data_IF_064825816346
#
_entry.id   IF_064825816346
#
_cell.length_a   1.000
_cell.length_b   1.000
_cell.length_c   1.000
_cell.angle_alpha   90.00
_cell.angle_beta   90.00
_cell.angle_gamma   90.00
#
_symmetry.space_group_name_H-M   'P 1'
#
loop_
_entity.id
_entity.type
_entity.pdbx_description
1 polymer ?
#
# COMPACT_ATOMS: atom_id res chain seq x y z
N UNK A 1 -21.58 17.84 7.79
CA UNK A 1 -21.64 17.63 6.81
C UNK A 1 -20.25 16.97 6.36
N UNK A 2 -19.49 17.56 7.05
CA UNK A 2 -17.96 16.93 5.91
C UNK A 2 -16.83 15.77 6.15
N UNK A 3 -17.56 15.03 7.74
CA UNK A 3 -16.75 14.00 8.29
C UNK A 3 -17.39 12.94 7.33
N UNK A 4 -19.13 12.80 6.85
CA UNK A 4 -19.09 11.32 5.68
C UNK A 4 -18.63 11.48 4.39
N UNK A 5 -17.92 12.45 4.08
CA UNK A 5 -17.60 13.04 2.26
C UNK A 5 -15.78 11.95 2.58
N UNK A 6 -14.98 12.53 4.23
CA UNK A 6 -13.66 11.65 4.21
C UNK A 6 -14.09 10.41 4.32
N UNK A 7 -14.86 10.18 5.23
CA UNK A 7 -14.76 8.64 5.44
C UNK A 7 -14.90 8.07 3.89
N UNK A 8 -15.85 8.54 3.29
CA UNK A 8 -16.00 7.38 1.40
C UNK A 8 -14.93 7.93 0.83
N UNK A 9 -13.99 9.20 0.88
CA UNK A 9 -12.80 9.22 0.26
C UNK A 9 -12.10 8.12 0.70
N UNK A 10 -11.88 7.76 2.19
CA UNK A 10 -10.87 6.92 2.52
C UNK A 10 -10.93 5.64 2.27
N UNK A 11 -12.20 5.38 2.16
CA UNK A 11 -12.38 3.91 1.46
C UNK A 11 -12.03 4.01 0.12
N UNK A 12 -12.73 4.80 -1.04
CA UNK A 12 -11.95 4.89 -2.19
C UNK A 12 -10.48 4.34 -2.52
N UNK A 13 -10.08 5.48 -1.74
CA UNK A 13 -8.53 5.31 -2.09
C UNK A 13 -8.24 3.91 -1.49
N UNK A 14 -8.47 3.47 -0.26
CA UNK A 14 -7.82 2.23 0.24
C UNK A 14 -8.64 1.08 -0.83
N UNK A 15 -9.73 1.29 -1.49
CA UNK A 15 -9.91 0.08 -2.19
C UNK A 15 -9.28 0.22 -3.61
N UNK A 16 -8.94 1.64 -4.27
CA UNK A 16 -8.29 1.79 -5.04
C UNK A 16 -6.50 1.49 -4.95
N UNK A 17 -5.78 1.09 -4.20
CA UNK A 17 -4.59 1.15 -3.35
C UNK A 17 -4.50 -0.20 -3.34
N UNK A 18 -5.37 -1.01 -2.60
CA UNK A 18 -5.54 -2.42 -2.27
C UNK A 18 -5.61 -3.34 -4.18
N UNK A 19 -6.54 -2.64 -4.81
CA UNK A 19 -6.50 -3.26 -6.35
C UNK A 19 -4.88 -3.19 -6.60
N UNK A 20 -4.57 -2.20 -6.58
CA UNK A 20 -3.10 -1.70 -7.36
C UNK A 20 -2.38 -2.58 -7.29
N UNK A 21 -1.48 -2.69 -5.43
CA UNK A 21 -0.64 -3.66 -5.45
C UNK A 21 -1.27 -5.03 -5.57
N UNK A 22 -2.77 -5.30 -5.37
CA UNK A 22 -2.72 -6.86 -5.31
C UNK A 22 -2.40 -7.16 -7.26
N UNK A 23 -3.09 -6.45 -8.14
CA UNK A 23 -2.89 -6.19 -9.76
C UNK A 23 -1.39 -5.99 -10.00
N UNK A 24 -0.45 -6.04 -9.46
CA UNK A 24 0.44 -5.70 -9.80
C UNK A 24 1.71 -6.64 -9.05
N UNK A 25 1.43 -6.78 -7.79
CA UNK A 25 2.19 -8.33 -7.54
C UNK A 25 2.18 -9.31 -8.42
N UNK A 26 0.12 -9.38 -8.86
CA UNK A 26 0.30 -11.00 -9.80
C UNK A 26 0.99 -10.84 -11.11
N UNK A 27 1.30 -9.38 -11.54
CA UNK A 27 1.83 -9.54 -12.76
C UNK A 27 3.55 -10.04 -12.68
N UNK A 28 4.10 -9.97 -11.50
CA UNK A 28 5.37 -10.27 -10.92
C UNK A 28 5.20 -12.08 -10.33
N UNK A 29 3.91 -11.95 -10.30
CA UNK A 29 3.68 -14.19 -9.81
C UNK A 29 3.34 -14.09 -8.27
N UNK A 30 3.22 -12.86 -7.76
CA UNK A 30 2.78 -13.20 -6.54
C UNK A 30 1.54 -12.86 -5.93
N UNK A 31 1.04 -14.16 -5.59
CA UNK A 31 -0.99 -13.81 -5.37
C UNK A 31 -1.18 -13.70 -3.86
N UNK A 32 -1.26 -12.18 -3.62
CA UNK A 32 -1.39 -11.48 -2.38
C UNK A 32 -2.87 -11.97 -1.83
N UNK A 33 -3.37 -11.79 -0.66
CA UNK A 33 -4.60 -11.87 -0.14
C UNK A 33 -4.60 -10.76 0.58
N UNK A 34 -6.28 -9.85 -0.50
CA UNK A 34 -6.87 -8.91 -0.35
C UNK A 34 -6.80 -8.18 1.03
N UNK A 35 -7.53 -8.89 1.66
CA UNK A 35 -7.47 -8.33 3.17
C UNK A 35 -6.25 -7.86 4.38
N UNK A 36 -5.21 -8.72 3.46
CA UNK A 36 -4.27 -8.59 3.92
C UNK A 36 -3.53 -7.13 3.70
N UNK A 37 -3.39 -6.94 2.55
CA UNK A 37 -3.32 -5.35 1.46
C UNK A 37 -3.64 -4.92 2.32
N UNK A 38 -4.89 -4.73 1.98
CA UNK A 38 -6.02 -3.40 2.73
C UNK A 38 -5.71 -3.59 3.85
N UNK A 39 -5.33 -4.21 4.80
CA UNK A 39 -5.11 -3.78 6.50
C UNK A 39 -3.71 -3.48 6.35
N UNK A 40 -2.41 -3.79 5.65
CA UNK A 40 -1.09 -3.08 5.60
C UNK A 40 -1.16 -1.50 5.11
N UNK A 41 -2.14 -1.31 3.91
CA UNK A 41 -1.90 -0.27 3.51
C UNK A 41 -3.24 1.06 4.10
N UNK A 42 -3.96 0.46 5.23
CA UNK A 42 -4.65 1.15 6.02
C UNK A 42 -3.77 1.45 7.31
N UNK A 43 -3.24 0.78 7.98
CA UNK A 43 -1.73 0.90 8.68
C UNK A 43 -0.95 2.20 8.34
N UNK A 44 -0.53 1.68 7.28
CA UNK A 44 0.45 2.55 6.48
C UNK A 44 -0.36 4.26 6.88
N UNK A 45 -1.48 4.07 5.96
CA UNK A 45 -2.35 5.67 5.69
C UNK A 45 -2.60 6.16 6.80
N UNK A 46 -2.45 5.61 8.04
CA UNK A 46 -3.32 5.82 9.64
C UNK A 46 -4.61 5.71 9.53
N UNK A 47 -5.14 5.06 8.55
CA UNK A 47 -6.89 4.96 8.47
C UNK A 47 -7.02 3.72 9.49
N UNK A 48 -7.83 4.16 10.72
CA UNK A 48 -8.58 3.26 11.03
C UNK A 48 -9.72 2.51 10.86
N UNK A 49 -9.66 1.24 10.49
CA UNK A 49 -10.79 0.44 10.08
C UNK A 49 -11.00 -0.69 10.72
N UNK A 50 -12.17 -1.42 10.93
CA UNK A 50 -12.58 -2.86 11.83
C UNK A 50 -12.46 -3.71 11.36
N UNK A 51 -11.85 -4.58 11.57
CA UNK A 51 -11.40 -6.05 11.26
C UNK A 51 -10.08 -6.43 10.50
N UNK A 52 -9.54 -5.83 10.77
CA UNK A 52 -7.89 -5.32 10.25
C UNK A 52 -7.64 -6.68 10.72
N UNK A 53 -7.13 -7.46 9.46
CA UNK A 53 -6.78 -8.71 9.69
C UNK A 53 -5.13 -8.58 10.02
N UNK A 54 -4.20 -9.23 10.33
CA UNK A 54 -3.13 -9.39 10.73
C UNK A 54 -2.36 -9.64 9.04
N UNK A 55 -1.68 -8.81 8.89
CA UNK A 55 -0.57 -9.17 7.09
C UNK A 55 0.26 -9.23 7.53
N UNK A 56 1.10 -10.60 6.81
CA UNK A 56 2.49 -11.12 6.59
C UNK A 56 3.47 -10.18 6.33
N UNK A 57 4.51 -10.42 6.58
CA UNK A 57 5.62 -9.78 6.89
C UNK A 57 5.98 -9.18 4.75
N UNK A 58 5.90 -10.22 4.26
CA UNK A 58 6.16 -10.25 2.94
C UNK A 58 4.76 -9.19 2.03
N UNK A 59 3.71 -9.30 2.53
CA UNK A 59 2.62 -7.88 2.47
C UNK A 59 3.07 -6.92 2.29
N UNK A 60 3.72 -6.53 4.03
CA UNK A 60 4.05 -5.08 4.55
C UNK A 60 5.09 -4.58 3.76
N UNK A 61 6.45 -5.74 3.58
CA UNK A 61 7.36 -5.69 2.61
C UNK A 61 7.04 -4.50 1.03
N UNK A 62 5.84 -5.52 0.48
CA UNK A 62 5.58 -5.22 -0.63
C UNK A 62 4.84 -3.72 -0.92
N UNK A 63 3.58 -3.76 0.40
CA UNK A 63 3.33 -2.40 0.21
C UNK A 63 3.98 -1.22 0.58
N UNK A 64 5.48 -1.51 1.85
CA UNK A 64 6.26 -0.56 1.36
C UNK A 64 6.86 -0.61 0.24
N UNK A 65 7.28 -0.74 -0.18
CA UNK A 65 8.48 -0.73 -1.84
C UNK A 65 7.18 -0.29 -3.04
N UNK A 66 6.01 -0.46 -2.79
CA UNK A 66 5.12 0.42 -3.85
C UNK A 66 4.81 1.75 -3.33
N UNK A 67 4.83 2.50 -1.80
CA UNK A 67 5.07 3.54 -1.74
C UNK A 67 6.27 3.97 -1.47
N UNK A 68 7.30 3.95 -1.45
CA UNK A 68 8.31 3.95 -1.52
C UNK A 68 8.76 4.59 -3.55
N UNK A 69 8.43 3.38 -4.41
CA UNK A 69 8.85 3.58 -5.70
C UNK A 69 7.64 5.17 -5.93
N UNK A 70 6.53 5.05 -5.63
CA UNK A 70 5.24 5.87 -5.76
C UNK A 70 5.85 7.25 -5.20
N UNK A 71 6.01 7.88 -4.17
CA UNK A 71 6.57 8.81 -3.37
C UNK A 71 7.89 9.39 -3.49
N UNK A 72 8.69 8.19 -3.59
CA UNK A 72 9.92 9.00 -3.47
C UNK A 72 10.95 9.06 -5.07
N UNK A 73 9.62 8.77 -6.20
CA UNK A 73 10.38 8.96 -7.10
C UNK A 73 10.93 9.44 -8.09
N UNK A 74 11.13 11.24 -7.27
CA UNK A 74 11.87 11.90 -7.80
C UNK A 74 13.31 11.66 -6.68
N UNK A 75 13.36 11.06 -5.80
CA UNK A 75 14.49 10.88 -4.96
C UNK A 75 15.44 10.02 -6.14
N UNK A 76 16.37 11.15 -6.43
CA UNK A 76 17.40 10.95 -7.43
C UNK A 76 18.76 9.57 -6.96
N UNK A 77 17.89 8.29 -7.38
CA UNK A 77 18.51 6.98 -6.83
C UNK A 77 19.82 7.30 -7.26
N UNK A 78 20.57 7.66 -6.23
CA UNK A 78 22.26 7.89 -6.30
C UNK A 78 22.79 8.07 -5.29
N UNK A 79 22.41 7.69 -3.97
CA UNK A 79 22.68 7.60 -2.71
C UNK A 79 23.76 6.50 -2.67
N UNK A 80 24.75 6.31 -3.19
CA UNK A 80 26.06 5.78 -2.75
C UNK A 80 26.11 4.42 -2.17
N UNK A 81 25.62 3.61 -2.85
CA UNK A 81 25.82 2.39 -2.05
C UNK A 81 25.78 0.91 -3.24
N UNK A 82 25.69 1.34 -4.55
CA UNK A 82 25.50 0.40 -5.95
C UNK A 82 26.00 1.36 -6.58
N UNK A 83 27.36 2.02 -7.02
CA UNK A 83 27.49 2.31 -8.02
C UNK A 83 28.80 1.89 -7.76
N UNK A 84 29.27 0.55 -9.15
CA UNK A 84 30.35 0.30 -9.22
C UNK A 84 30.33 1.14 -10.55
#
# INVERSE_FOLDING_TARGET
>A
MEQLGFDLQNEAVLQTLTKDVVKTSEIEGEKLDNDQVRSSIARWLGIEIGGLRPSDRNVDGIVEMMFDATQNYNDSTCSVSYCE
#
